data_IF_488543263534
#
_entry.id   IF_488543263534
#
_cell.length_a   1.000
_cell.length_b   1.000
_cell.length_c   1.000
_cell.angle_alpha   90.00
_cell.angle_beta   90.00
_cell.angle_gamma   90.00
#
_symmetry.space_group_name_H-M   'P 1'
#
loop_
_entity.id
_entity.type
_entity.pdbx_description
1 polymer ?
#
# COMPACT_ATOMS: atom_id res chain seq x y z
N UNK A 1 14.95 -42.17 -0.19
CA UNK A 1 14.95 -41.21 0.47
C UNK A 1 14.61 -40.35 0.46
N UNK A 2 13.37 -39.47 0.37
CA UNK A 2 12.37 -38.20 0.02
C UNK A 2 12.26 -37.33 1.33
N UNK A 3 13.33 -36.60 0.93
CA UNK A 3 13.37 -35.60 2.13
C UNK A 3 12.37 -34.52 1.78
N UNK A 4 11.18 -34.82 2.68
CA UNK A 4 9.99 -33.66 2.54
C UNK A 4 10.55 -32.42 3.46
N UNK A 5 10.54 -31.39 2.76
CA UNK A 5 10.73 -30.07 3.13
C UNK A 5 9.54 -29.53 3.64
N UNK A 6 8.94 -29.59 4.70
CA UNK A 6 7.77 -28.63 5.61
C UNK A 6 7.91 -26.84 5.56
N UNK A 7 7.58 -26.59 4.29
CA UNK A 7 7.43 -25.50 4.52
C UNK A 7 6.15 -24.64 4.95
N UNK A 8 6.68 -24.51 6.70
CA UNK A 8 5.70 -23.88 7.51
C UNK A 8 4.78 -22.62 6.77
N UNK A 9 3.63 -22.19 7.00
CA UNK A 9 2.65 -21.39 6.84
C UNK A 9 3.19 -19.44 7.65
N UNK A 10 3.76 -20.08 8.16
CA UNK A 10 4.24 -18.97 9.90
C UNK A 10 5.37 -18.03 8.82
N UNK A 11 6.25 -18.16 7.49
CA UNK A 11 7.14 -17.18 6.94
C UNK A 11 6.50 -16.87 5.88
N UNK A 12 5.51 -16.82 5.00
CA UNK A 12 4.65 -15.25 4.48
C UNK A 12 4.24 -14.50 4.94
N UNK A 13 3.58 -14.40 5.94
CA UNK A 13 2.63 -13.57 6.44
C UNK A 13 3.91 -12.50 7.02
N UNK A 14 5.13 -12.86 6.86
CA UNK A 14 6.14 -12.18 7.81
C UNK A 14 6.59 -10.83 6.61
N UNK A 15 6.26 -11.09 5.21
CA UNK A 15 6.72 -10.56 4.38
C UNK A 15 5.83 -9.64 3.84
N UNK A 16 4.26 -9.93 3.89
CA UNK A 16 3.11 -9.10 3.84
C UNK A 16 3.31 -8.43 4.81
N UNK A 17 3.56 -8.50 5.62
CA UNK A 17 3.66 -7.55 6.86
C UNK A 17 4.53 -6.40 7.43
N UNK A 18 5.85 -7.07 6.79
CA UNK A 18 7.23 -6.73 6.70
C UNK A 18 7.56 -5.36 6.76
N UNK A 19 6.34 -4.57 5.28
CA UNK A 19 5.94 -3.04 5.46
C UNK A 19 5.85 -2.49 7.01
N UNK A 20 4.92 -2.81 7.51
CA UNK A 20 4.28 -1.83 8.16
C UNK A 20 5.54 -1.83 9.85
N UNK A 21 6.54 -1.95 9.78
CA UNK A 21 7.62 -1.66 10.54
C UNK A 21 8.54 -1.02 10.02
N UNK A 22 8.58 -0.82 8.75
CA UNK A 22 10.20 -0.28 8.54
C UNK A 22 9.85 1.06 7.91
N UNK A 23 8.95 1.67 7.23
CA UNK A 23 8.89 2.84 6.72
C UNK A 23 8.57 4.02 7.66
N UNK A 24 7.98 3.71 8.67
CA UNK A 24 7.59 5.19 10.46
C UNK A 24 9.11 5.75 10.70
N UNK A 25 10.54 5.22 10.43
CA UNK A 25 11.32 5.60 11.25
C UNK A 25 12.49 6.30 10.06
N UNK A 26 12.71 7.25 9.43
CA UNK A 26 13.56 7.92 8.72
C UNK A 26 12.60 9.21 7.78
N UNK A 27 11.91 10.12 8.69
CA UNK A 27 11.99 11.58 7.83
C UNK A 27 11.51 12.53 8.77
N UNK A 28 12.81 12.54 9.67
CA UNK A 28 12.67 13.93 10.64
C UNK A 28 14.52 13.97 10.57
N UNK A 29 14.74 14.91 10.08
CA UNK A 29 15.81 15.97 10.37
C UNK A 29 15.52 17.34 9.98
N UNK A 30 15.18 18.32 10.95
CA UNK A 30 15.43 19.38 10.66
C UNK A 30 15.36 20.43 9.47
N UNK A 31 14.00 21.51 9.40
CA UNK A 31 13.85 22.59 8.87
C UNK A 31 13.05 23.33 10.41
N UNK A 32 13.89 23.94 11.26
CA UNK A 32 13.42 24.74 12.01
C UNK A 32 12.60 26.12 11.72
N UNK A 33 11.04 26.06 11.73
CA UNK A 33 10.26 27.42 11.78
C UNK A 33 8.73 27.08 12.13
N UNK A 34 8.49 27.23 12.91
CA UNK A 34 6.68 27.37 13.55
C UNK A 34 6.16 25.77 13.90
N UNK A 35 5.88 25.73 15.54
CA UNK A 35 4.79 25.35 15.89
C UNK A 35 3.40 25.74 15.61
N UNK A 36 2.39 25.31 15.07
CA UNK A 36 1.25 24.75 15.99
C UNK A 36 0.11 24.09 15.47
N UNK A 37 0.34 23.14 14.09
CA UNK A 37 -0.98 22.63 13.65
C UNK A 37 -0.94 21.05 13.81
N UNK A 38 -0.26 20.38 14.64
CA UNK A 38 -0.14 19.00 13.71
C UNK A 38 -0.50 17.57 14.92
N UNK A 39 -1.63 18.27 16.06
CA UNK A 39 -2.27 17.65 17.20
C UNK A 39 -3.94 16.84 16.64
N UNK A 40 -4.42 17.67 16.26
CA UNK A 40 -5.93 17.61 15.25
C UNK A 40 -5.62 16.50 14.07
N UNK A 41 -5.03 16.99 13.19
CA UNK A 41 -4.63 16.31 11.97
C UNK A 41 -4.69 15.04 11.85
N UNK A 42 -3.88 14.49 12.04
CA UNK A 42 -3.43 12.94 12.70
C UNK A 42 -4.66 11.96 13.60
N UNK A 43 -5.50 13.09 14.31
CA UNK A 43 -6.14 12.48 14.92
C UNK A 43 -7.67 12.16 14.19
N UNK A 44 -7.98 13.05 13.49
CA UNK A 44 -9.01 13.05 12.21
C UNK A 44 -8.56 12.03 11.29
N UNK A 45 -7.40 12.17 11.27
CA UNK A 45 -6.97 10.85 9.63
C UNK A 45 -6.93 9.62 10.23
N UNK A 46 -6.91 9.34 11.63
CA UNK A 46 -7.06 8.05 12.06
C UNK A 46 -8.40 7.35 12.45
N UNK A 47 -9.43 8.26 12.76
CA UNK A 47 -10.76 8.31 12.93
C UNK A 47 -11.25 7.60 11.33
N UNK A 48 -10.47 8.24 10.53
CA UNK A 48 -11.65 8.25 9.13
C UNK A 48 -11.27 6.95 8.55
N UNK A 49 -9.67 6.82 8.93
CA UNK A 49 -9.04 5.00 8.10
C UNK A 49 -10.19 3.89 9.02
N UNK A 50 -10.03 4.48 10.72
CA UNK A 50 -11.43 3.12 11.32
C UNK A 50 -12.39 3.40 10.78
N UNK A 51 -12.92 4.76 10.53
CA UNK A 51 -14.35 4.60 9.49
C UNK A 51 -14.45 3.83 8.36
N UNK A 52 -13.17 3.91 7.41
CA UNK A 52 -12.94 3.30 6.31
C UNK A 52 -12.84 1.81 6.44
N UNK A 53 -12.17 1.29 7.28
CA UNK A 53 -11.86 0.08 7.89
C UNK A 53 -13.59 -0.66 8.05
N UNK A 54 -14.27 0.21 9.24
CA UNK A 54 -15.59 -0.30 9.43
C UNK A 54 -16.07 -0.78 8.04
N UNK A 55 -16.20 0.31 7.49
CA UNK A 55 -17.32 0.30 6.30
C UNK A 55 -16.52 -0.92 5.03
N UNK A 56 -15.34 -1.17 4.90
CA UNK A 56 -14.98 -2.69 3.92
C UNK A 56 -15.32 -3.68 5.00
N UNK A 57 -15.46 -4.13 6.59
CA UNK A 57 -15.79 -5.05 6.70
C UNK A 57 -16.97 -5.54 6.79
N UNK A 58 -17.71 -4.28 6.23
CA UNK A 58 -19.68 -4.79 6.07
C UNK A 58 -19.65 -5.54 4.56
N UNK A 59 -18.56 -5.17 3.69
CA UNK A 59 -18.95 -5.77 2.46
C UNK A 59 -18.97 -6.95 2.66
N UNK A 60 -19.37 -7.99 1.30
CA UNK A 60 -19.28 -9.13 1.21
C UNK A 60 -18.04 -9.94 0.83
N UNK A 61 -17.33 -10.93 0.64
CA UNK A 61 -16.27 -11.31 0.19
C UNK A 61 -15.66 -11.21 -1.27
N UNK A 62 -16.72 -11.16 -2.12
CA UNK A 62 -16.47 -11.17 -3.31
C UNK A 62 -16.05 -9.44 -3.60
N UNK A 63 -17.66 -9.13 -3.06
CA UNK A 63 -17.33 -7.11 -3.32
C UNK A 63 -15.94 -6.61 -2.30
N UNK A 64 -15.48 -7.26 -1.83
CA UNK A 64 -14.21 -7.03 -0.78
C UNK A 64 -12.78 -7.24 -1.47
N UNK A 65 -12.91 -8.68 -2.49
CA UNK A 65 -12.11 -9.04 -3.28
C UNK A 65 -11.74 -7.84 -4.22
N UNK A 66 -12.85 -7.84 -5.27
CA UNK A 66 -12.75 -6.77 -6.42
C UNK A 66 -12.60 -5.56 -6.37
N UNK A 67 -12.89 -4.75 -5.02
CA UNK A 67 -12.66 -3.62 -4.56
C UNK A 67 -11.20 -4.11 -4.00
N UNK A 68 -10.39 -4.49 -3.90
CA UNK A 68 -9.03 -4.94 -3.52
C UNK A 68 -8.35 -4.70 -5.01
N UNK A 69 -8.46 -5.53 -5.53
CA UNK A 69 -8.00 -5.77 -6.82
C UNK A 69 -8.10 -4.40 -7.70
N UNK A 70 -9.44 -3.42 -7.18
CA UNK A 70 -8.82 -2.18 -8.04
C UNK A 70 -8.43 -1.00 -7.42
N UNK A 71 -8.03 -1.41 -5.75
CA UNK A 71 -7.20 -0.71 -5.66
C UNK A 71 -5.93 -0.80 -5.97
N UNK A 72 -5.53 -2.21 -6.17
CA UNK A 72 -4.18 -2.33 -7.15
C UNK A 72 -3.97 -2.04 -8.08
N UNK A 73 -5.17 -2.19 -9.09
CA UNK A 73 -5.22 -1.59 -10.36
C UNK A 73 -5.05 0.07 -10.16
N UNK A 74 -5.74 0.63 -9.68
CA UNK A 74 -5.68 2.24 -9.42
C UNK A 74 -4.21 2.97 -9.57
N UNK A 75 -3.60 2.09 -7.58
CA UNK A 75 -2.06 2.40 -7.48
C UNK A 75 -1.17 1.39 -8.87
N UNK A 76 -1.52 0.65 -9.20
CA UNK A 76 -0.29 0.60 -10.50
C UNK A 76 -0.79 1.07 -11.97
N UNK A 77 -1.73 1.28 -12.24
CA UNK A 77 -2.10 3.29 -13.18
C UNK A 77 -1.24 4.11 -12.35
N UNK A 78 -0.95 4.34 -11.83
CA UNK A 78 -0.49 5.82 -11.18
C UNK A 78 1.23 5.28 -10.83
N UNK A 79 2.02 4.17 -10.65
CA UNK A 79 2.98 3.72 -10.97
C UNK A 79 3.48 4.13 -12.21
N UNK A 80 2.50 3.52 -13.49
CA UNK A 80 2.96 3.37 -15.26
C UNK A 80 2.80 4.81 -15.42
N UNK A 81 1.93 5.41 -14.46
CA UNK A 81 2.14 7.11 -15.57
C UNK A 81 3.46 7.92 -15.00
N UNK A 82 3.75 7.43 -13.55
CA UNK A 82 5.22 7.99 -12.92
C UNK A 82 5.80 7.67 -13.93
N UNK A 83 6.20 6.64 -14.05
CA UNK A 83 7.58 5.71 -15.09
C UNK A 83 7.64 6.32 -16.20
N UNK A 84 6.30 7.02 -16.87
CA UNK A 84 6.06 7.54 -18.38
C UNK A 84 6.41 8.96 -18.34
N UNK A 85 6.58 9.49 -17.10
CA UNK A 85 6.36 11.08 -16.63
C UNK A 85 7.78 11.31 -16.87
N UNK A 86 8.81 10.17 -15.92
CA UNK A 86 10.06 10.22 -15.74
C UNK A 86 10.41 9.65 -17.13
N UNK A 87 10.90 8.93 -18.10
CA UNK A 87 11.13 8.65 -19.01
C UNK A 87 11.30 10.19 -19.86
N UNK A 88 9.64 10.71 -19.95
CA UNK A 88 9.73 11.95 -20.59
C UNK A 88 10.63 13.08 -20.28
N UNK A 89 11.29 12.97 -19.09
CA UNK A 89 12.14 14.34 -18.08
C UNK A 89 13.50 13.36 -18.36
N UNK A 90 13.91 12.07 -19.59
CA UNK A 90 15.11 11.69 -20.01
C UNK A 90 15.55 10.63 -18.80
N UNK A 91 15.02 10.38 -17.58
CA UNK A 91 15.35 8.70 -17.07
C UNK A 91 14.82 7.54 -17.36
N UNK A 92 15.54 6.84 -16.52
CA UNK A 92 14.79 5.23 -16.75
C UNK A 92 13.51 4.99 -16.56
N UNK A 93 12.46 5.11 -15.65
CA UNK A 93 11.37 5.17 -15.64
C UNK A 93 11.07 3.82 -14.12
N UNK A 94 12.62 2.71 -13.86
CA UNK A 94 12.55 1.69 -13.45
C UNK A 94 12.18 0.68 -12.50
N UNK A 95 12.50 1.83 -11.20
CA UNK A 95 11.51 1.61 -10.31
C UNK A 95 10.46 1.96 -10.09
N UNK A 96 9.60 2.52 -10.72
CA UNK A 96 8.29 2.99 -10.59
C UNK A 96 7.50 1.21 -11.57
N UNK A 97 8.17 0.56 -12.78
CA UNK A 97 7.83 -0.42 -13.09
C UNK A 97 8.12 -1.65 -12.02
N UNK A 98 9.69 -1.66 -11.52
CA UNK A 98 9.57 -2.34 -10.27
C UNK A 98 8.29 -2.56 -9.02
N UNK A 99 7.99 -1.25 -9.01
CA UNK A 99 6.94 -0.96 -8.06
C UNK A 99 5.69 -1.80 -8.71
N UNK A 100 5.41 -1.69 -9.74
CA UNK A 100 4.33 -2.19 -10.47
C UNK A 100 4.12 -3.52 -10.38
N UNK A 101 5.29 -4.02 -10.57
CA UNK A 101 5.68 -5.63 -10.98
C UNK A 101 5.22 -6.18 -9.29
N UNK A 102 5.85 -5.52 -8.18
CA UNK A 102 5.98 -5.88 -6.86
C UNK A 102 4.38 -5.75 -6.23
N UNK A 103 3.47 -4.90 -7.04
CA UNK A 103 2.22 -4.53 -6.29
C UNK A 103 1.40 -5.67 -6.81
N UNK A 104 1.76 -6.37 -8.27
CA UNK A 104 1.06 -7.32 -8.50
C UNK A 104 1.21 -8.54 -8.02
N UNK A 105 2.53 -8.82 -7.82
CA UNK A 105 2.96 -10.19 -6.76
C UNK A 105 2.67 -10.22 -5.40
N UNK A 106 2.40 -9.25 -4.55
CA UNK A 106 1.72 -8.89 -3.78
C UNK A 106 0.00 -8.99 -3.51
N UNK A 107 -0.76 -8.32 -4.44
CA UNK A 107 -1.86 -8.68 -4.77
C UNK A 107 -2.57 -9.97 -5.41
N UNK A 108 -1.34 -10.75 -5.71
CA UNK A 108 -1.63 -12.51 -5.83
C UNK A 108 -1.73 -13.01 -4.34
N UNK A 109 -0.43 -12.95 -3.71
CA UNK A 109 -0.07 -13.48 -2.75
C UNK A 109 -1.46 -13.49 -1.67
N UNK A 110 -1.96 -11.98 -1.91
CA UNK A 110 -3.87 -12.31 -0.71
C UNK A 110 -4.58 -13.21 -0.93
N UNK A 111 -4.59 -13.96 -0.05
CA UNK A 111 -6.14 -14.67 -0.26
C UNK A 111 -7.57 -14.76 -0.53
N UNK A 112 -8.41 -15.08 -1.46
CA UNK A 112 -9.81 -14.67 -1.57
C UNK A 112 -10.65 -14.66 -0.44
N UNK A 113 -10.04 -15.30 0.40
CA UNK A 113 -11.05 -15.08 1.26
C UNK A 113 -10.35 -14.69 3.33
N UNK A 114 -8.72 -14.01 2.68
CA UNK A 114 -8.54 -13.21 3.72
C UNK A 114 -8.76 -11.78 4.13
N UNK A 115 -9.89 -11.86 4.57
CA UNK A 115 -10.80 -10.05 4.81
C UNK A 115 -9.20 -9.39 5.32
N UNK A 116 -9.14 -9.88 6.16
CA UNK A 116 -8.17 -8.62 7.26
C UNK A 116 -7.11 -8.32 6.18
N UNK A 117 -6.41 -9.38 5.64
CA UNK A 117 -5.27 -8.78 4.66
C UNK A 117 -6.05 -8.13 3.38
N UNK A 118 -7.10 -8.23 3.15
CA UNK A 118 -7.83 -7.57 1.68
C UNK A 118 -7.72 -5.84 2.03
N UNK A 119 -8.14 -5.95 3.25
CA UNK A 119 -8.79 -4.19 3.89
C UNK A 119 -7.87 -3.32 4.09
N UNK A 120 -6.55 -4.63 4.73
CA UNK A 120 -5.08 -3.86 4.87
C UNK A 120 -4.52 -2.80 3.49
N UNK A 121 -4.74 -4.15 2.81
CA UNK A 121 -3.99 -4.27 1.17
C UNK A 121 -4.72 -2.85 0.93
N UNK A 122 -6.03 -2.34 0.52
CA UNK A 122 -7.12 -1.37 0.12
C UNK A 122 -6.39 -0.12 1.10
N UNK A 123 -6.53 -0.22 2.03
CA UNK A 123 -5.73 1.03 2.64
C UNK A 123 -5.00 1.25 2.44
N UNK A 124 -3.48 0.75 2.40
CA UNK A 124 -2.40 0.64 2.28
C UNK A 124 -1.93 1.75 0.83
N UNK A 125 -2.96 1.19 -0.10
CA UNK A 125 -2.57 1.54 -1.22
C UNK A 125 -3.48 2.65 -1.73
N UNK A 126 -4.49 2.70 -1.13
CA UNK A 126 -5.11 3.85 -1.70
C UNK A 126 -4.49 5.17 -0.85
N UNK A 127 -3.84 4.99 0.45
CA UNK A 127 -3.17 5.98 0.98
C UNK A 127 -1.88 6.21 0.31
N UNK A 128 -1.39 5.43 -0.34
CA UNK A 128 -0.19 5.16 -0.90
C UNK A 128 -0.44 6.10 -2.08
N UNK A 129 -1.14 5.74 -3.20
CA UNK A 129 -1.93 6.84 -3.88
C UNK A 129 -2.00 8.29 -4.09
N UNK A 130 -2.54 8.07 -2.90
CA UNK A 130 -2.90 9.36 -2.54
C UNK A 130 -2.01 10.63 -1.82
N UNK A 131 -0.66 10.07 -1.60
CA UNK A 131 0.64 10.61 -1.39
C UNK A 131 1.35 10.57 -2.47
N UNK A 132 1.17 9.90 -3.25
CA UNK A 132 2.04 10.29 -4.87
C UNK A 132 1.14 11.41 -5.70
N UNK A 133 0.05 11.15 -5.63
CA UNK A 133 -0.99 12.43 -6.44
C UNK A 133 -0.27 13.48 -5.53
N UNK A 134 -0.72 13.62 -3.93
CA UNK A 134 0.43 14.82 -3.66
C UNK A 134 1.67 15.64 -3.91
N UNK A 135 2.41 14.15 -4.00
CA UNK A 135 4.11 14.84 -4.22
C UNK A 135 3.90 14.71 -5.71
N UNK A 136 3.41 14.26 -6.64
CA UNK A 136 3.83 14.58 -8.24
C UNK A 136 2.63 15.62 -8.67
N UNK A 137 1.58 15.60 -8.02
CA UNK A 137 0.39 16.91 -8.76
C UNK A 137 -0.14 15.94 -9.58
N UNK A 138 -0.97 14.56 -9.08
CA UNK A 138 -1.47 13.44 -10.26
C UNK A 138 -2.83 14.34 -9.91
#
# INVERSE_FOLDING_TARGET
MTTKVSYGEAGRLDRVLGWARGVVGKALRVVRGRQTRRVSDDSDSAAELERRRTSLQQVGDTVLYDLMRESCTQLGGTYVHLSRLEERAGGDGTRWDQAAMLLDDDAEAIGARDRDAQVEAILHWDAERQRLAAVHGL
#
